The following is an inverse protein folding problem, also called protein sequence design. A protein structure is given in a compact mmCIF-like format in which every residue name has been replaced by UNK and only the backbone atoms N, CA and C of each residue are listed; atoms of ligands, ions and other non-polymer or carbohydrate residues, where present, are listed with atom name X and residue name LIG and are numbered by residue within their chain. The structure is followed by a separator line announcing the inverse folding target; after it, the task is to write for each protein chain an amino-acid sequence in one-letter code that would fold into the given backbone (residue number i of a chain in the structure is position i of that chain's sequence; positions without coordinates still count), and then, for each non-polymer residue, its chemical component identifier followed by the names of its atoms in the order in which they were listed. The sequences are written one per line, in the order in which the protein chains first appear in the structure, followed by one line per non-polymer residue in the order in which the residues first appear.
data_IF_954157636325
#
_entry.id   IF_954157636325
#
_cell.length_a   1.000
_cell.length_b   1.000
_cell.length_c   1.000
_cell.angle_alpha   90.00
_cell.angle_beta   90.00
_cell.angle_gamma   90.00
#
_symmetry.space_group_name_H-M   'P 1'
#
loop_
_entity.id
_entity.type
_entity.pdbx_description
1 polymer ?
#
# COMPACT_ATOMS: atom_id res chain seq x y z
N UNK A 1 -9.18 27.64 -31.43
CA UNK A 1 -9.27 28.88 -30.47
C UNK A 1 -8.15 27.18 -29.89
N UNK A 2 -7.35 27.27 -28.92
CA UNK A 2 -6.80 26.17 -28.25
C UNK A 2 -7.88 25.80 -27.89
N UNK A 3 -7.46 24.00 -27.66
CA UNK A 3 -8.93 22.89 -26.63
C UNK A 3 -8.73 23.66 -25.67
N UNK A 4 -9.42 23.23 -24.86
CA UNK A 4 -9.65 23.60 -23.24
C UNK A 4 -8.88 22.10 -22.70
N UNK A 5 -8.03 22.77 -22.13
CA UNK A 5 -7.09 21.51 -20.89
C UNK A 5 -7.68 20.78 -19.89
N UNK A 6 -7.55 19.68 -19.60
CA UNK A 6 -7.85 18.93 -18.63
C UNK A 6 -7.39 19.14 -17.12
N UNK A 7 -7.91 19.44 -15.88
CA UNK A 7 -7.35 18.54 -14.98
C UNK A 7 -7.03 16.68 -14.86
N UNK A 8 -5.91 16.25 -14.79
CA UNK A 8 -6.15 14.78 -14.31
C UNK A 8 -5.78 14.46 -12.86
N UNK A 9 -6.43 13.91 -12.08
CA UNK A 9 -6.05 13.06 -10.82
C UNK A 9 -5.43 11.27 -10.88
N UNK A 10 -4.42 11.37 -10.88
CA UNK A 10 -4.14 9.79 -10.82
C UNK A 10 -4.21 9.49 -9.45
N UNK A 11 -4.24 8.07 -8.40
CA UNK A 11 -4.57 8.02 -7.14
C UNK A 11 -4.00 6.86 -6.78
N UNK A 12 -3.66 6.28 -5.93
CA UNK A 12 -3.28 4.96 -5.40
C UNK A 12 -4.35 4.20 -5.39
N UNK A 13 -4.30 2.95 -5.84
CA UNK A 13 -5.18 1.77 -5.78
C UNK A 13 -4.56 0.38 -5.61
N UNK A 14 -5.32 -0.52 -4.45
CA UNK A 14 -6.89 -0.65 -4.25
C UNK A 14 -6.52 -0.13 -2.71
N UNK A 15 -6.14 1.08 -2.17
CA UNK A 15 -6.18 1.69 -0.99
C UNK A 15 -6.97 2.49 -0.42
N UNK A 16 -8.12 2.51 0.44
CA UNK A 16 -8.64 4.01 0.90
C UNK A 16 -8.18 4.65 1.03
N UNK A 17 -6.79 5.13 1.26
CA UNK A 17 -6.11 6.52 1.33
C UNK A 17 -5.89 7.22 0.10
N UNK A 18 -5.50 6.47 -1.03
CA UNK A 18 -5.77 6.89 -2.11
C UNK A 18 -7.13 7.00 -2.76
N UNK A 19 -7.92 6.48 -2.40
CA UNK A 19 -9.35 6.22 -2.69
C UNK A 19 -10.19 7.99 -2.00
N UNK A 20 -9.92 7.92 -0.58
CA UNK A 20 -10.41 9.43 -0.01
C UNK A 20 -9.21 10.66 -0.52
N UNK A 21 -8.30 10.24 -0.79
CA UNK A 21 -7.60 11.26 -1.70
C UNK A 21 -8.04 11.98 -2.83
N UNK A 22 -8.29 11.21 -3.86
CA UNK A 22 -9.17 11.01 -4.97
C UNK A 22 -10.75 12.16 -4.49
N UNK A 23 -11.35 11.30 -3.52
CA UNK A 23 -12.67 12.04 -3.30
C UNK A 23 -12.23 13.61 -2.26
N UNK A 24 -11.22 13.67 -2.03
CA UNK A 24 -10.68 15.38 -1.84
C UNK A 24 -11.07 16.00 -3.09
N UNK A 25 -9.84 15.79 -4.30
CA UNK A 25 -10.01 16.26 -5.40
C UNK A 25 -11.31 16.56 -6.28
N UNK A 26 -11.85 15.41 -5.75
CA UNK A 26 -13.37 15.71 -6.12
C UNK A 26 -14.52 16.65 -5.83
N UNK A 27 -14.34 16.96 -4.35
CA UNK A 27 -15.16 17.75 -3.70
C UNK A 27 -14.77 19.05 -4.35
N UNK A 28 -13.18 19.04 -4.42
CA UNK A 28 -12.56 20.90 -5.20
C UNK A 28 -13.20 21.12 -6.35
N UNK A 29 -13.02 19.58 -7.25
CA UNK A 29 -13.84 19.98 -8.56
C UNK A 29 -14.97 20.15 -8.66
N UNK A 30 -15.97 19.22 -8.03
CA UNK A 30 -17.52 19.67 -8.17
C UNK A 30 -17.39 20.90 -7.46
N UNK A 31 -16.91 21.76 -6.84
CA UNK A 31 -17.43 23.19 -6.24
C UNK A 31 -16.31 24.34 -6.87
N UNK A 32 -15.32 24.08 -7.58
CA UNK A 32 -14.40 25.09 -8.35
C UNK A 32 -14.97 25.27 -9.63
N UNK A 33 -14.86 26.95 -9.78
CA UNK A 33 -15.60 27.37 -10.76
C UNK A 33 -14.87 27.00 -12.44
N UNK A 34 -13.86 26.37 -12.14
CA UNK A 34 -12.71 25.63 -13.42
C UNK A 34 -13.99 24.40 -14.11
N UNK A 35 -14.26 23.86 -13.07
CA UNK A 35 -15.61 22.47 -13.34
C UNK A 35 -16.43 22.92 -14.23
N UNK A 36 -16.72 24.03 -14.40
CA UNK A 36 -17.70 24.82 -15.86
C UNK A 36 -16.98 24.67 -16.85
N UNK A 37 -15.81 24.72 -17.24
CA UNK A 37 -14.79 24.30 -18.36
C UNK A 37 -14.67 23.36 -19.12
N UNK A 38 -14.17 22.26 -18.15
CA UNK A 38 -13.68 21.50 -18.45
C UNK A 38 -13.78 20.09 -17.01
N UNK A 39 -14.36 18.75 -17.50
CA UNK A 39 -14.19 17.61 -16.60
C UNK A 39 -13.03 17.45 -16.54
N UNK A 40 -12.78 17.23 -14.92
CA UNK A 40 -11.49 16.40 -14.65
C UNK A 40 -11.80 14.74 -14.62
N UNK A 41 -10.22 14.24 -15.06
CA UNK A 41 -10.03 13.37 -15.23
C UNK A 41 -9.30 12.23 -14.28
N UNK A 42 -9.86 11.25 -13.67
CA UNK A 42 -9.97 10.30 -12.85
C UNK A 42 -8.81 9.05 -12.84
N UNK A 43 -7.82 8.66 -12.56
CA UNK A 43 -7.33 7.38 -12.96
C UNK A 43 -6.39 6.88 -11.75
N UNK A 44 -7.29 5.26 -11.94
CA UNK A 44 -6.71 4.39 -10.49
C UNK A 44 -5.35 4.34 -10.78
N UNK A 45 -4.36 4.39 -10.03
CA UNK A 45 -2.69 3.51 -10.42
C UNK A 45 -2.85 2.18 -9.77
N UNK A 46 -2.74 1.24 -10.19
CA UNK A 46 -2.85 -0.30 -9.98
C UNK A 46 -0.98 -0.16 -9.02
N UNK A 47 -0.93 -0.91 -8.13
CA UNK A 47 0.34 -1.39 -7.58
C UNK A 47 0.78 -2.45 -8.88
N UNK A 48 0.21 -3.21 -9.61
CA UNK A 48 0.65 -4.61 -10.42
C UNK A 48 0.72 -4.07 -11.67
N UNK A 49 0.30 -2.87 -12.24
CA UNK A 49 0.04 -2.26 -13.58
C UNK A 49 0.10 -0.83 -13.69
N UNK A 50 0.81 -0.41 -12.98
CA UNK A 50 1.42 0.86 -12.76
C UNK A 50 1.20 2.05 -14.41
N UNK A 51 0.48 3.00 -13.97
CA UNK A 51 0.56 3.72 -15.09
C UNK A 51 1.18 4.34 -15.29
N UNK A 52 1.94 4.39 -17.01
CA UNK A 52 2.75 4.92 -17.71
C UNK A 52 2.30 6.31 -17.70
N UNK A 53 3.56 7.16 -18.50
CA UNK A 53 3.02 8.31 -18.83
C UNK A 53 2.55 8.55 -20.51
N UNK A 54 2.11 7.45 -21.27
CA UNK A 54 1.94 7.11 -22.46
C UNK A 54 0.51 6.34 -22.45
N UNK A 55 0.04 6.00 -21.29
CA UNK A 55 -1.42 5.74 -21.23
C UNK A 55 -2.30 6.82 -20.79
N UNK A 56 -1.78 8.35 -20.50
CA UNK A 56 -2.51 9.39 -20.65
C UNK A 56 -2.38 10.19 -21.77
N UNK A 57 -3.59 11.26 -21.63
CA UNK A 57 -3.71 12.19 -22.80
C UNK A 57 -3.32 13.36 -22.63
N UNK A 58 -2.27 13.30 -22.35
CA UNK A 58 -0.86 14.67 -22.18
C UNK A 58 -1.44 15.80 -22.75
N UNK A 59 -1.66 15.70 -24.30
CA UNK A 59 -2.17 16.54 -25.30
C UNK A 59 -3.25 17.48 -24.72
N UNK A 60 -4.27 16.69 -23.98
CA UNK A 60 -5.76 17.43 -23.56
C UNK A 60 -5.30 18.00 -21.78
N UNK A 61 -3.95 17.70 -21.13
CA UNK A 61 -3.83 17.96 -19.84
C UNK A 61 -2.94 19.23 -19.43
N UNK A 62 -3.48 19.93 -18.39
CA UNK A 62 -2.58 20.98 -17.76
C UNK A 62 -2.13 20.52 -17.02
N UNK A 63 -2.79 20.41 -15.82
CA UNK A 63 -2.63 19.88 -14.51
C UNK A 63 -2.66 18.50 -13.81
N UNK A 64 -1.93 17.67 -13.36
CA UNK A 64 -1.74 16.50 -13.05
C UNK A 64 -1.71 16.46 -11.64
N UNK A 65 -2.08 15.51 -10.98
CA UNK A 65 -2.25 15.56 -9.44
C UNK A 65 -1.92 14.05 -9.31
N UNK A 66 -0.87 13.47 -8.49
CA UNK A 66 -0.28 12.64 -7.85
C UNK A 66 -0.65 12.22 -6.15
N UNK A 67 -1.57 11.37 -6.30
CA UNK A 67 -2.30 11.60 -4.59
C UNK A 67 -1.65 9.62 -4.56
N UNK A 68 -1.00 10.16 -3.05
CA UNK A 68 -1.03 9.21 -2.29
C UNK A 68 0.25 8.27 -3.07
N UNK A 69 0.94 8.63 -4.33
CA UNK A 69 1.74 7.73 -4.70
C UNK A 69 2.77 9.04 -5.66
N UNK A 70 4.00 8.60 -5.65
CA UNK A 70 4.93 9.63 -6.76
C UNK A 70 5.16 8.99 -8.62
N UNK A 71 4.65 7.49 -8.90
CA UNK A 71 4.93 6.41 -9.72
C UNK A 71 5.94 6.36 -9.99
N UNK A 72 6.56 5.32 -11.00
CA UNK A 72 7.78 4.65 -10.76
C UNK A 72 9.00 5.39 -11.04
N UNK A 73 10.19 5.30 -11.21
CA UNK A 73 11.40 5.94 -11.31
C UNK A 73 11.08 6.27 -12.69
N UNK A 74 11.55 7.97 -13.16
CA UNK A 74 11.18 8.57 -14.00
C UNK A 74 10.08 9.13 -14.44
N UNK A 75 9.21 8.49 -14.15
CA UNK A 75 7.35 9.07 -14.62
C UNK A 75 7.13 10.46 -14.52
N UNK A 76 7.35 10.79 -12.72
CA UNK A 76 7.41 12.86 -13.11
C UNK A 76 8.16 13.22 -14.34
N UNK A 77 8.97 12.88 -14.55
CA UNK A 77 10.17 13.43 -15.35
C UNK A 77 9.46 13.22 -17.02
N UNK A 78 9.19 12.16 -16.90
CA UNK A 78 8.13 12.21 -18.35
C UNK A 78 6.76 13.06 -18.27
N UNK A 79 5.89 12.82 -17.37
CA UNK A 79 5.26 13.92 -17.17
C UNK A 79 5.10 15.85 -17.16
N UNK A 80 6.09 15.96 -16.56
CA UNK A 80 6.32 17.51 -16.23
C UNK A 80 6.62 18.30 -17.67
N UNK A 81 7.56 17.93 -18.49
CA UNK A 81 7.61 18.35 -20.01
C UNK A 81 6.56 18.51 -20.46
N UNK A 82 5.10 17.95 -20.55
CA UNK A 82 4.15 18.11 -21.45
C UNK A 82 2.89 18.78 -20.38
N UNK A 83 2.94 18.74 -19.54
CA UNK A 83 2.09 19.43 -18.67
C UNK A 83 2.39 20.80 -17.93
N UNK A 84 1.37 22.10 -17.89
CA UNK A 84 1.46 23.09 -17.19
C UNK A 84 2.17 22.45 -16.11
N UNK A 85 1.76 21.59 -14.85
CA UNK A 85 2.02 21.69 -13.64
C UNK A 85 1.58 20.43 -12.85
N UNK A 86 2.61 19.69 -12.12
CA UNK A 86 2.58 18.21 -11.54
C UNK A 86 2.54 18.73 -9.98
N UNK A 87 1.55 18.04 -9.33
CA UNK A 87 1.45 18.15 -8.01
C UNK A 87 1.45 16.76 -7.01
N UNK A 88 2.74 16.61 -6.43
CA UNK A 88 2.62 15.13 -5.94
C UNK A 88 2.17 15.95 -4.25
N UNK A 89 1.07 14.60 -3.70
CA UNK A 89 0.42 14.61 -2.40
C UNK A 89 0.68 13.10 -2.01
N UNK A 90 1.72 13.22 -0.90
CA UNK A 90 2.24 11.56 -0.62
C UNK A 90 3.00 11.80 0.19
N UNK A 91 3.12 10.63 1.47
CA UNK A 91 3.37 10.07 2.81
C UNK A 91 4.27 8.83 2.55
N UNK A 92 4.41 8.16 1.75
CA UNK A 92 5.45 7.17 1.73
C UNK A 92 6.72 7.52 1.75
N UNK A 93 7.63 6.71 2.34
CA UNK A 93 9.26 7.08 2.74
C UNK A 93 9.86 6.92 1.32
N UNK A 94 9.29 5.98 0.96
CA UNK A 94 10.00 5.05 -0.44
C UNK A 94 9.85 6.58 -1.76
N UNK A 95 8.57 7.49 -1.78
CA UNK A 95 8.50 8.63 -2.08
C UNK A 95 9.17 9.98 -1.81
N UNK A 96 9.57 9.97 -0.30
CA UNK A 96 10.43 10.93 0.27
C UNK A 96 12.00 10.96 -0.61
N UNK A 97 12.49 9.71 -0.42
CA UNK A 97 13.69 8.99 -0.99
C UNK A 97 14.04 9.40 -2.23
N UNK A 98 12.89 8.85 -3.43
CA UNK A 98 12.84 8.98 -4.97
C UNK A 98 12.91 10.81 -4.92
N UNK A 99 11.85 11.37 -4.39
CA UNK A 99 12.20 13.13 -4.52
C UNK A 99 13.29 13.95 -4.10
N UNK A 100 14.29 13.34 -2.99
CA UNK A 100 15.32 13.87 -2.31
C UNK A 100 16.75 13.51 -2.89
N UNK A 101 16.46 12.50 -3.94
CA UNK A 101 17.93 12.17 -4.49
C UNK A 101 18.09 12.66 -5.22
N UNK A 102 17.64 14.22 -5.30
CA UNK A 102 18.31 15.10 -6.46
C UNK A 102 18.06 15.15 -7.51
N UNK A 103 16.88 14.36 -7.87
CA UNK A 103 15.68 14.54 -9.53
C UNK A 103 15.56 15.92 -9.62
N UNK A 104 16.02 16.20 -10.97
CA UNK A 104 15.91 17.76 -11.51
C UNK A 104 14.69 17.70 -11.91
N UNK A 105 13.58 18.50 -10.65
CA UNK A 105 12.38 18.35 -11.05
C UNK A 105 12.44 19.89 -11.98
N UNK A 106 11.86 19.48 -13.37
CA UNK A 106 11.62 21.20 -13.71
C UNK A 106 10.47 21.88 -12.69
N UNK A 107 10.99 23.61 -12.51
CA UNK A 107 10.28 24.21 -11.62
C UNK A 107 8.69 23.94 -11.31
N UNK A 108 7.99 22.90 -12.57
CA UNK A 108 6.02 23.35 -12.40
C UNK A 108 6.28 21.68 -11.87
N UNK A 109 6.84 20.99 -11.03
CA UNK A 109 6.84 20.04 -9.94
C UNK A 109 6.50 20.41 -8.65
N UNK A 110 5.41 20.52 -8.23
CA UNK A 110 5.00 20.89 -6.61
C UNK A 110 4.63 20.09 -5.97
N UNK A 111 5.81 19.51 -4.54
CA UNK A 111 5.82 18.20 -3.64
C UNK A 111 5.17 18.93 -2.28
N UNK A 112 4.29 18.08 -1.87
CA UNK A 112 3.65 18.27 -0.27
C UNK A 112 3.90 16.57 -0.13
N UNK A 113 5.15 16.30 1.01
CA UNK A 113 5.20 15.29 1.89
C UNK A 113 5.55 15.60 2.89
N UNK A 114 4.70 14.80 3.57
CA UNK A 114 4.12 14.70 4.72
C UNK A 114 4.12 13.15 6.07
N UNK A 115 4.56 12.84 6.52
CA UNK A 115 5.02 11.25 6.76
C UNK A 115 4.35 10.73 8.25
N UNK A 116 3.78 12.32 8.62
CA UNK A 116 2.61 12.53 9.91
C UNK A 116 1.36 12.27 9.69
N UNK A 117 0.54 12.40 8.00
CA UNK A 117 -0.03 12.74 7.51
C UNK A 117 -0.61 11.63 6.35
N UNK A 118 -1.89 10.63 6.54
CA UNK A 118 -2.02 10.40 5.74
C UNK A 118 -2.53 10.60 3.99
N UNK A 119 -1.90 9.86 2.57
CA UNK A 119 -2.32 11.00 1.45
C UNK A 119 -3.84 11.40 1.63
N UNK A 120 -4.75 10.86 2.14
CA UNK A 120 -6.20 11.03 2.04
C UNK A 120 -5.97 12.34 2.93
N UNK A 121 -5.63 12.88 4.28
CA UNK A 121 -5.63 14.07 5.13
C UNK A 121 -4.64 15.06 4.31
N UNK A 122 -3.47 14.86 3.95
CA UNK A 122 -2.76 15.74 2.62
C UNK A 122 -3.52 16.15 1.60
N UNK A 123 -3.95 15.48 1.04
CA UNK A 123 -4.96 16.02 -0.12
C UNK A 123 -6.48 16.59 -0.02
N UNK A 124 -7.15 15.73 1.35
CA UNK A 124 -7.76 17.24 2.09
C UNK A 124 -7.54 18.45 2.18
N UNK A 125 -6.65 18.36 2.96
CA UNK A 125 -5.81 19.91 3.38
C UNK A 125 -5.87 20.56 2.33
N UNK A 126 -4.55 20.09 0.92
CA UNK A 126 -4.47 21.05 -0.03
C UNK A 126 -5.72 21.24 -0.81
N UNK A 127 -6.52 20.80 -1.04
CA UNK A 127 -7.92 20.78 -1.78
C UNK A 127 -8.92 21.58 -1.35
N UNK A 128 -8.94 21.74 -0.07
CA UNK A 128 -9.49 22.47 0.87
C UNK A 128 -8.85 24.05 0.59
N UNK A 129 -7.77 24.25 1.06
CA UNK A 129 -7.05 25.55 0.77
C UNK A 129 -6.43 26.35 -0.29
N UNK A 130 -6.93 25.39 -1.25
CA UNK A 130 -6.87 25.34 -2.48
C UNK A 130 -8.12 26.17 -3.14
N UNK A 131 -9.56 25.92 -2.82
CA UNK A 131 -10.78 26.50 -2.08
C UNK A 131 -11.45 26.98 -1.53
N UNK A 132 -10.22 27.87 -0.65
CA UNK A 132 -11.00 28.80 0.55
C UNK A 132 -9.69 29.80 0.35
N UNK A 133 -8.37 29.37 -0.41
CA UNK A 133 -7.95 30.72 -0.30
C UNK A 133 -7.52 31.72 -0.57
N UNK A 134 -9.00 32.21 -1.46
CA UNK A 134 -9.41 33.29 -1.89
C UNK A 134 -10.32 33.82 -1.70
N UNK A 135 -10.01 35.34 -1.22
CA UNK A 135 -11.65 36.03 -0.38
C UNK A 135 -12.81 35.39 -0.07
N UNK A 136 -12.30 34.77 1.63
CA UNK A 136 -13.33 34.37 2.40
C UNK A 136 -14.26 35.05 2.69
N UNK A 137 -14.75 36.03 1.99
CA UNK A 137 -15.86 36.65 2.43
C UNK A 137 -17.50 36.42 1.37
N UNK A 138 -16.69 35.39 0.29
CA UNK A 138 -17.89 35.29 -1.45
C UNK A 138 -18.30 33.55 -1.34
N UNK A 139 -17.35 32.89 -0.43
CA UNK A 139 -17.74 30.93 -0.66
C UNK A 139 -18.38 30.69 -0.16
N UNK A 140 -19.77 29.74 -0.98
CA UNK A 140 -20.86 29.42 -0.47
C UNK A 140 -20.89 28.35 1.21
N UNK A 141 -21.73 28.79 1.81
CA UNK A 141 -21.57 27.94 3.27
C UNK A 141 -22.36 26.78 2.87
N UNK A 142 -22.68 26.32 1.54
CA UNK A 142 -22.49 24.69 1.27
C UNK A 142 -21.70 23.79 1.25
N UNK A 143 -20.16 24.42 0.07
CA UNK A 143 -19.18 23.46 0.26
C UNK A 143 -18.21 23.65 1.64
N UNK A 144 -18.16 24.56 2.50
CA UNK A 144 -17.36 23.87 3.75
C UNK A 144 -18.36 23.07 4.36
N UNK A 145 -19.46 23.62 4.39
CA UNK A 145 -20.26 22.09 5.25
C UNK A 145 -20.17 20.48 4.21
N UNK A 146 -19.30 20.24 3.33
CA UNK A 146 -19.67 19.03 2.50
C UNK A 146 -18.44 18.97 2.96
N UNK A 147 -17.05 19.15 2.56
CA UNK A 147 -15.71 19.02 3.54
C UNK A 147 -16.14 19.24 4.51
N UNK A 148 -16.70 20.11 5.42
CA UNK A 148 -16.23 19.40 7.19
C UNK A 148 -17.54 18.28 7.49
N UNK A 149 -18.35 17.81 6.99
CA UNK A 149 -19.37 16.80 7.17
C UNK A 149 -18.27 14.96 6.70
N UNK A 150 -17.42 15.28 5.83
CA UNK A 150 -16.53 14.48 5.74
C UNK A 150 -15.09 13.87 6.46
N UNK A 151 -14.93 15.32 6.99
CA UNK A 151 -13.71 15.52 7.82
C UNK A 151 -13.15 14.24 8.79
N UNK A 152 -14.32 14.15 9.39
CA UNK A 152 -14.44 12.49 10.26
C UNK A 152 -13.82 11.56 9.43
N UNK A 153 -14.54 11.44 8.69
CA UNK A 153 -13.93 9.90 7.43
C UNK A 153 -13.07 10.20 7.09
N UNK A 154 -12.29 11.01 6.65
CA UNK A 154 -10.41 11.35 6.42
C UNK A 154 -9.92 11.28 7.77
N UNK A 155 -10.20 11.38 9.19
CA UNK A 155 -9.35 11.42 10.29
C UNK A 155 -9.33 10.09 10.87
N UNK A 156 -10.46 8.93 10.22
CA UNK A 156 -10.41 7.56 10.61
C UNK A 156 -9.56 6.69 9.77
N UNK A 157 -9.64 7.09 7.97
CA UNK A 157 -8.69 6.70 7.41
C UNK A 157 -7.23 6.90 8.06
N UNK A 158 -6.61 8.19 8.10
CA UNK A 158 -5.02 8.42 8.54
C UNK A 158 -5.21 7.48 9.69
N UNK A 159 -5.72 7.24 10.67
CA UNK A 159 -5.89 6.40 12.17
C UNK A 159 -5.43 5.06 11.61
N UNK A 160 -6.09 4.52 11.07
CA UNK A 160 -5.75 3.54 10.31
C UNK A 160 -4.80 2.92 9.68
N UNK A 161 -4.40 4.15 8.36
CA UNK A 161 -3.49 3.79 7.48
C UNK A 161 -1.95 3.77 8.01
N UNK A 162 -2.30 4.93 8.89
CA UNK A 162 -0.29 5.01 9.72
C UNK A 162 -0.51 3.98 10.96
N UNK A 163 -1.56 3.35 11.08
CA UNK A 163 -1.46 2.34 12.23
C UNK A 163 -1.31 2.74 13.59
N UNK A 164 -2.00 3.99 13.82
CA UNK A 164 -2.09 4.80 15.26
C UNK A 164 -3.24 4.28 16.23
N UNK A 165 -4.10 4.31 15.45
CA UNK A 165 -5.02 3.68 16.18
C UNK A 165 -5.81 4.24 17.25
N UNK A 166 -5.51 5.17 17.19
CA UNK A 166 -5.74 6.57 18.65
C UNK A 166 -7.69 7.11 18.65
N UNK A 167 -7.68 7.26 17.60
CA UNK A 167 -9.65 7.71 17.71
C UNK A 167 -10.48 6.47 17.93
N UNK A 168 -11.99 6.84 18.42
CA UNK A 168 -12.50 5.83 19.33
C UNK A 168 -12.77 4.37 18.45
N UNK A 169 -12.84 3.48 18.57
CA UNK A 169 -13.31 2.14 17.32
C UNK A 169 -12.46 2.21 16.20
N UNK A 170 -11.51 2.90 15.78
CA UNK A 170 -10.55 3.15 14.66
C UNK A 170 -10.55 1.74 13.70
N UNK A 171 -9.77 0.52 14.91
CA UNK A 171 -9.97 -0.50 14.13
C UNK A 171 -11.55 -0.83 14.10
N UNK A 172 -12.35 -0.94 14.39
CA UNK A 172 -13.86 -1.10 14.09
C UNK A 172 -14.08 -0.73 12.67
N UNK A 173 -13.77 0.64 12.87
CA UNK A 173 -14.01 1.56 11.65
C UNK A 173 -13.44 0.80 10.17
N UNK A 174 -11.96 0.72 10.06
CA UNK A 174 -11.15 0.00 9.30
C UNK A 174 -11.81 -1.44 8.72
N UNK A 175 -12.21 -2.09 10.16
CA UNK A 175 -12.67 -3.62 9.61
C UNK A 175 -13.99 -3.51 8.70
N UNK A 176 -14.88 -2.70 9.04
CA UNK A 176 -16.13 -2.40 8.75
C UNK A 176 -16.28 -1.72 7.15
N UNK A 177 -15.09 -0.94 7.09
CA UNK A 177 -14.91 -0.32 5.83
C UNK A 177 -14.48 -1.20 4.86
N UNK A 178 -13.46 -2.27 4.89
CA UNK A 178 -13.22 -3.54 4.39
C UNK A 178 -14.20 -4.24 4.13
N UNK A 179 -15.30 -4.33 4.73
CA UNK A 179 -16.53 -5.13 4.96
C UNK A 179 -17.42 -5.06 3.70
N UNK A 180 -17.44 -3.39 3.60
CA UNK A 180 -17.93 -2.97 2.85
C UNK A 180 -17.85 -3.62 1.09
N UNK A 181 -16.42 -4.07 1.04
CA UNK A 181 -15.65 -4.45 -0.38
C UNK A 181 -16.22 -3.55 -1.29
N UNK A 182 -15.75 -2.55 -1.07
CA UNK A 182 -15.79 -1.31 -2.21
C UNK A 182 -15.09 -1.57 -3.57
N UNK A 183 -15.30 -0.99 -4.48
CA UNK A 183 -14.74 -1.24 -5.63
C UNK A 183 -13.77 0.00 -5.68
N UNK A 184 -12.82 0.17 -5.41
CA UNK A 184 -12.19 2.12 -5.44
C UNK A 184 -12.00 2.27 -6.95
N UNK A 185 -11.72 1.38 -7.71
CA UNK A 185 -11.35 1.70 -9.46
C UNK A 185 -12.58 3.19 -10.14
N UNK A 186 -12.93 3.77 -9.92
CA UNK A 186 -13.58 5.00 -10.33
C UNK A 186 -13.97 4.27 -11.92
N UNK A 187 -13.01 3.94 -12.44
CA UNK A 187 -13.56 3.49 -14.05
C UNK A 187 -14.22 1.73 -14.09
N UNK A 188 -14.27 0.88 -13.34
CA UNK A 188 -14.40 0.09 -12.89
C UNK A 188 -16.48 0.56 -11.78
N UNK A 189 -16.50 1.30 -11.02
CA UNK A 189 -17.17 1.87 -10.48
C UNK A 189 -17.78 3.17 -10.74
N UNK A 190 -18.52 3.29 -11.10
CA UNK A 190 -18.31 5.05 -11.89
C UNK A 190 -19.49 5.90 -10.51
N UNK A 191 -19.69 5.27 -9.74
CA UNK A 191 -20.16 5.99 -8.41
C UNK A 191 -19.61 5.84 -7.04
N UNK A 192 -18.32 5.70 -7.21
CA UNK A 192 -17.63 5.78 -5.94
C UNK A 192 -17.51 6.86 -5.07
N UNK A 193 -17.55 8.25 -5.64
CA UNK A 193 -17.45 8.93 -4.73
C UNK A 193 -18.70 9.51 -4.02
N UNK A 194 -19.86 8.80 -4.98
CA UNK A 194 -21.16 8.95 -4.00
C UNK A 194 -21.39 8.34 -3.26
N UNK A 195 -20.95 6.85 -3.21
CA UNK A 195 -20.54 5.65 -2.11
C UNK A 195 -20.14 6.42 -0.92
N UNK A 196 -18.95 6.93 -1.64
CA UNK A 196 -17.94 7.42 -0.20
C UNK A 196 -18.42 8.21 0.72
N UNK A 197 -18.99 9.35 -0.12
CA UNK A 197 -19.64 10.29 0.39
C UNK A 197 -21.14 9.95 1.24
N UNK A 198 -21.51 8.98 0.94
CA UNK A 198 -22.81 8.66 1.50
C UNK A 198 -22.23 7.69 2.98
N UNK A 199 -21.29 7.06 3.58
CA UNK A 199 -20.20 6.44 4.48
C UNK A 199 -20.79 7.52 6.03
N UNK A 200 -21.52 6.53 6.54
CA UNK A 200 -21.82 7.08 8.27
C UNK A 200 -21.13 6.01 9.02
N UNK A 201 -20.28 7.14 9.71
CA UNK A 201 -19.25 6.54 10.75
C UNK A 201 -19.43 5.68 11.39
N UNK A 202 -20.62 5.81 12.19
CA UNK A 202 -21.49 4.48 13.30
C UNK A 202 -21.65 3.82 12.76
N UNK A 203 -22.33 3.98 11.13
CA UNK A 203 -22.85 2.50 10.91
C UNK A 203 -21.34 1.55 10.14
N UNK A 204 -20.31 2.38 9.56
CA UNK A 204 -19.20 1.62 8.97
C UNK A 204 -18.87 0.58 10.39
N UNK A 205 -18.66 1.54 12.07
CA UNK A 205 -18.00 0.83 12.89
C UNK A 205 -18.80 0.01 13.46
N UNK A 206 -20.31 0.06 13.92
CA UNK A 206 -20.67 -1.09 13.90
C UNK A 206 -20.76 -1.94 13.14
N UNK A 207 -20.58 -2.03 11.86
CA UNK A 207 -20.57 -3.17 10.95
C UNK A 207 -19.04 -4.03 11.03
N UNK A 208 -18.33 -2.89 11.61
CA UNK A 208 -16.63 -4.09 11.79
C UNK A 208 -16.76 -4.24 13.35
N UNK A 209 -17.66 -3.69 14.31
CA UNK A 209 -17.53 -4.24 15.66
C UNK A 209 -17.87 -5.80 15.68
N UNK A 210 -19.09 -6.18 14.78
CA UNK A 210 -19.81 -7.01 13.87
C UNK A 210 -18.57 -7.88 13.57
N UNK A 211 -17.69 -8.06 12.76
CA UNK A 211 -16.80 -8.99 12.47
C UNK A 211 -15.46 -8.99 12.45
N UNK A 212 -14.91 -8.38 13.65
CA UNK A 212 -13.73 -8.19 14.12
C UNK A 212 -13.70 -9.64 14.96
N UNK A 213 -14.16 -9.94 16.01
CA UNK A 213 -13.92 -11.45 16.73
C UNK A 213 -14.06 -12.56 15.86
N UNK A 214 -14.73 -12.26 14.51
CA UNK A 214 -14.74 -13.87 13.75
C UNK A 214 -13.57 -13.46 12.90
N UNK A 215 -12.53 -12.56 12.41
CA UNK A 215 -11.62 -12.22 11.61
C UNK A 215 -10.51 -12.33 12.82
N UNK A 216 -10.58 -12.13 13.96
CA UNK A 216 -9.33 -12.49 14.77
C UNK A 216 -9.16 -14.11 15.25
N UNK A 217 -10.68 -14.53 15.15
CA UNK A 217 -10.18 -16.22 15.39
C UNK A 217 -9.86 -16.59 13.80
N UNK A 218 -9.63 -16.51 12.59
CA UNK A 218 -9.47 -16.36 11.28
C UNK A 218 -8.00 -16.28 11.47
N UNK A 219 -7.39 -15.08 12.01
CA UNK A 219 -5.88 -14.76 12.11
C UNK A 219 -5.12 -15.60 12.96
N UNK A 220 -5.70 -15.93 14.16
CA UNK A 220 -5.27 -16.95 15.29
C UNK A 220 -5.06 -18.72 14.46
N UNK A 221 -6.03 -18.72 14.05
CA UNK A 221 -5.74 -20.11 13.31
C UNK A 221 -4.85 -20.21 12.06
N UNK A 222 -4.59 -18.65 11.57
CA UNK A 222 -3.69 -18.66 10.65
C UNK A 222 -2.06 -18.51 11.28
N UNK A 223 -1.52 -17.71 11.95
CA UNK A 223 -0.79 -17.61 12.86
C UNK A 223 0.14 -19.10 12.78
N UNK A 224 -0.90 -20.11 13.62
CA UNK A 224 -0.81 -21.39 13.98
C UNK A 224 -0.02 -21.91 12.69
N UNK A 225 -0.18 -21.39 11.78
CA UNK A 225 0.10 -21.91 10.46
C UNK A 225 1.93 -21.29 9.94
N UNK A 226 2.23 -20.57 11.02
CA UNK A 226 3.39 -19.73 10.48
C UNK A 226 4.93 -20.64 10.56
N UNK A 227 5.99 -20.26 9.94
CA UNK A 227 7.13 -20.85 9.69
C UNK A 227 8.22 -20.01 10.01
N UNK A 228 9.71 -20.12 10.41
CA UNK A 228 10.82 -19.46 10.13
C UNK A 228 10.91 -19.61 8.65
N UNK A 229 11.28 -17.90 8.05
CA UNK A 229 12.29 -18.05 6.79
C UNK A 229 13.67 -17.21 7.24
N UNK A 230 14.93 -17.24 6.46
CA UNK A 230 15.96 -16.41 6.41
C UNK A 230 15.08 -15.70 5.57
N UNK A 231 15.09 -14.34 5.92
CA UNK A 231 14.77 -13.35 4.33
C UNK A 231 15.72 -12.60 3.59
N UNK A 232 15.63 -12.53 2.63
CA UNK A 232 16.36 -12.41 1.27
C UNK A 232 17.30 -13.29 1.50
N UNK A 233 17.33 -14.69 1.95
CA UNK A 233 18.37 -15.93 1.90
C UNK A 233 19.63 -15.49 2.81
N UNK A 234 18.66 -15.16 4.44
CA UNK A 234 19.47 -14.52 5.38
C UNK A 234 20.24 -13.37 5.63
N UNK A 235 20.22 -12.84 4.58
CA UNK A 235 20.47 -11.24 4.12
C UNK A 235 20.11 -10.12 5.16
N UNK A 236 18.52 -10.51 5.29
CA UNK A 236 17.92 -9.31 5.91
C UNK A 236 17.61 -10.16 7.79
N UNK A 237 18.17 -11.06 8.18
CA UNK A 237 18.22 -12.39 9.02
C UNK A 237 16.78 -13.53 8.86
N UNK A 238 16.43 -13.34 10.18
CA UNK A 238 15.38 -14.31 10.35
C UNK A 238 13.71 -13.95 10.60
N UNK A 239 12.69 -14.14 10.23
CA UNK A 239 11.55 -14.32 11.06
C UNK A 239 10.55 -14.84 10.40
N UNK A 240 9.22 -14.79 11.04
CA UNK A 240 8.08 -15.66 10.72
C UNK A 240 7.63 -15.33 9.52
N UNK A 241 7.02 -16.07 8.88
CA UNK A 241 6.18 -16.22 7.34
C UNK A 241 5.14 -16.65 7.58
N UNK A 242 4.01 -16.68 6.50
CA UNK A 242 2.39 -17.60 6.80
C UNK A 242 2.09 -17.22 5.03
N UNK A 243 1.26 -18.94 4.34
CA UNK A 243 0.55 -18.39 3.31
C UNK A 243 -0.42 -18.33 3.62
N UNK A 244 -0.81 -17.08 2.70
CA UNK A 244 -2.12 -16.38 3.40
C UNK A 244 -2.93 -16.11 2.11
N UNK A 245 -3.21 -17.16 1.16
CA UNK A 245 -3.81 -16.91 -0.20
C UNK A 245 -4.94 -16.82 0.10
N UNK A 246 -5.77 -17.50 1.36
CA UNK A 246 -7.41 -17.30 1.60
C UNK A 246 -7.99 -16.71 2.19
N UNK A 247 -6.73 -15.72 3.00
CA UNK A 247 -7.18 -14.56 3.79
C UNK A 247 -6.25 -12.98 3.67
N UNK A 248 -5.31 -12.96 2.62
CA UNK A 248 -4.93 -11.99 2.48
C UNK A 248 -5.13 -10.45 2.51
N UNK A 249 -6.83 -10.48 2.50
CA UNK A 249 -7.55 -8.77 2.88
C UNK A 249 -7.19 -8.93 4.29
N UNK A 250 -6.52 -9.86 5.05
CA UNK A 250 -6.43 -9.67 6.66
C UNK A 250 -4.68 -9.29 7.15
N UNK A 251 -4.26 -9.20 5.77
CA UNK A 251 -2.49 -9.18 5.94
C UNK A 251 -2.04 -8.11 6.07
N UNK A 252 -2.43 -7.06 6.81
CA UNK A 252 -2.22 -5.63 7.59
C UNK A 252 -2.16 -6.15 9.23
N UNK A 253 -3.22 -6.95 9.70
CA UNK A 253 -3.35 -7.34 10.96
C UNK A 253 -2.77 -8.62 11.12
N UNK A 254 -2.79 -9.64 10.22
CA UNK A 254 -1.89 -10.54 10.27
C UNK A 254 -0.92 -10.80 10.69
N UNK A 255 0.13 -9.91 9.45
CA UNK A 255 1.63 -9.11 9.56
C UNK A 255 1.96 -8.79 10.62
N UNK A 256 1.19 -7.93 11.41
CA UNK A 256 1.63 -7.40 12.54
C UNK A 256 1.66 -8.24 13.79
N UNK A 257 0.52 -9.47 13.57
CA UNK A 257 0.11 -10.06 14.69
C UNK A 257 1.84 -11.08 14.89
N UNK A 258 2.18 -11.95 12.99
CA UNK A 258 3.38 -12.27 12.93
C UNK A 258 4.44 -11.85 13.33
N UNK A 259 4.49 -10.33 13.17
CA UNK A 259 5.59 -9.90 13.31
C UNK A 259 6.10 -9.75 15.28
N UNK A 260 4.99 -9.74 15.75
CA UNK A 260 4.73 -9.90 17.64
C UNK A 260 5.11 -11.22 17.81
N UNK A 261 4.44 -12.42 17.20
CA UNK A 261 5.20 -13.40 17.67
C UNK A 261 6.39 -13.63 16.83
N UNK A 262 7.14 -13.33 15.74
CA UNK A 262 9.06 -13.50 15.75
C UNK A 262 9.36 -13.00 17.05
N UNK A 263 9.15 -11.61 17.47
CA UNK A 263 10.16 -11.07 18.42
C UNK A 263 9.70 -12.06 19.76
N UNK A 264 8.68 -12.73 19.76
CA UNK A 264 8.51 -13.87 21.29
C UNK A 264 9.61 -15.10 20.82
N UNK A 265 9.58 -15.64 19.64
CA UNK A 265 10.60 -16.65 19.18
C UNK A 265 11.95 -15.67 19.13
N UNK A 266 12.47 -15.14 19.33
CA UNK A 266 13.99 -14.40 19.22
C UNK A 266 14.66 -14.26 17.49
N UNK A 267 13.33 -13.98 17.04
CA UNK A 267 13.57 -13.65 15.80
C UNK A 267 13.78 -12.08 15.29
N UNK A 268 13.90 -11.90 14.56
CA UNK A 268 13.84 -10.43 14.21
C UNK A 268 11.88 -9.67 13.84
N UNK A 269 11.32 -8.83 14.11
CA UNK A 269 10.15 -8.39 14.47
C UNK A 269 9.74 -7.56 13.08
N UNK A 270 9.14 -9.04 12.56
CA UNK A 270 9.27 -8.42 10.74
C UNK A 270 7.89 -9.79 11.12
N UNK A 271 7.09 -9.92 10.31
CA UNK A 271 6.31 -10.86 10.19
C UNK A 271 5.77 -10.53 8.08
N UNK A 272 6.33 -11.48 7.88
CA UNK A 272 5.47 -11.74 6.13
C UNK A 272 4.77 -13.00 5.80
N UNK A 273 3.52 -11.90 5.20
CA UNK A 273 2.62 -12.18 4.99
C UNK A 273 2.57 -12.76 3.10
N UNK A 274 2.56 -13.43 2.80
CA UNK A 274 2.96 -14.63 2.15
C UNK A 274 1.61 -15.09 0.81
N UNK A 275 1.22 -14.87 -0.79
CA UNK A 275 0.04 -14.81 -0.90
C UNK A 275 0.06 -14.34 -2.64
N UNK A 276 -0.43 -15.84 -3.43
CA UNK A 276 -0.76 -15.35 -4.84
C UNK A 276 -1.72 -13.68 -5.16
N UNK A 277 -1.55 -13.30 -6.13
CA UNK A 277 -2.28 -11.89 -6.67
C UNK A 277 -3.01 -12.59 -8.20
N UNK A 278 -4.12 -12.49 -7.90
CA UNK A 278 -5.20 -13.56 -8.72
C UNK A 278 -4.88 -12.64 -9.98
N UNK A 279 -4.89 -11.48 -9.75
CA UNK A 279 -5.04 -10.22 -11.21
C UNK A 279 -3.70 -10.58 -11.62
N UNK A 280 -2.68 -10.85 -11.38
CA UNK A 280 -1.46 -11.09 -12.53
C UNK A 280 -1.61 -12.12 -13.08
N UNK A 281 -2.70 -12.92 -13.22
CA UNK A 281 -2.60 -14.38 -13.84
C UNK A 281 -1.26 -15.31 -13.99
N UNK A 282 -0.52 -15.22 -12.82
CA UNK A 282 0.98 -16.12 -13.15
C UNK A 282 1.00 -16.63 -11.47
N UNK A 283 0.66 -17.99 -11.68
CA UNK A 283 0.62 -18.52 -10.19
C UNK A 283 2.37 -18.72 -9.49
N UNK A 284 3.49 -18.29 -10.31
CA UNK A 284 4.86 -18.59 -10.06
C UNK A 284 5.16 -17.17 -9.18
N UNK A 285 4.58 -16.27 -9.00
CA UNK A 285 4.72 -15.29 -8.49
C UNK A 285 3.49 -14.67 -7.19
N UNK A 286 4.80 -14.47 -6.50
CA UNK A 286 4.49 -14.64 -4.94
C UNK A 286 4.82 -13.00 -4.12
N UNK A 287 3.55 -12.43 -3.31
CA UNK A 287 3.58 -11.16 -3.10
C UNK A 287 3.93 -11.32 -1.72
N UNK A 288 5.09 -10.75 -0.54
CA UNK A 288 5.33 -10.73 0.46
C UNK A 288 4.90 -9.36 0.81
N UNK A 289 3.87 -9.21 1.56
CA UNK A 289 3.87 -8.27 2.41
C UNK A 289 4.09 -8.61 3.68
N UNK A 290 4.99 -7.50 4.08
CA UNK A 290 6.08 -6.83 4.97
C UNK A 290 4.99 -6.36 6.28
N UNK A 291 4.98 -6.76 7.62
CA UNK A 291 4.85 -5.74 9.07
C UNK A 291 6.01 -5.91 9.21
N UNK A 292 6.49 -4.43 10.59
CA UNK A 292 7.28 -4.39 11.29
C UNK A 292 6.73 -4.41 12.64
N UNK A 293 7.39 -4.31 13.90
CA UNK A 293 7.00 -3.59 15.18
C UNK A 293 8.43 -2.95 15.44
N UNK A 294 7.77 -2.02 16.18
CA UNK A 294 9.32 -0.69 16.85
C UNK A 294 9.98 0.05 15.58
N UNK A 295 10.87 -0.47 15.91
CA UNK A 295 11.86 0.83 14.99
C UNK A 295 12.37 -0.21 13.73
N UNK A 296 12.00 -1.21 13.82
CA UNK A 296 12.80 -1.88 12.35
C UNK A 296 11.62 -1.53 11.03
N UNK A 297 12.63 -1.04 9.75
CA UNK A 297 12.23 -0.32 8.68
C UNK A 297 12.05 -1.58 7.88
N UNK A 298 10.92 -1.83 6.90
CA UNK A 298 11.01 -2.83 6.15
C UNK A 298 11.13 -2.42 4.67
N UNK A 299 11.57 -0.53 4.47
CA UNK A 299 11.46 -0.36 3.29
C UNK A 299 13.19 -0.96 2.54
N UNK A 300 14.03 -0.78 2.96
CA UNK A 300 15.52 -1.50 2.33
C UNK A 300 15.57 -2.62 1.78
N UNK A 301 14.60 -3.30 2.35
CA UNK A 301 14.05 -5.18 2.30
C UNK A 301 13.12 -5.05 0.88
N UNK A 302 12.08 -4.38 0.95
CA UNK A 302 11.15 -4.54 -0.30
C UNK A 302 11.90 -3.71 -1.32
N UNK A 303 12.89 -2.62 -1.14
CA UNK A 303 13.65 -1.93 -2.56
C UNK A 303 14.19 -2.82 -3.47
N UNK A 304 15.22 -4.32 -2.14
CA UNK A 304 16.15 -4.82 -3.07
C UNK A 304 15.38 -5.78 -4.44
N UNK A 305 14.22 -5.70 -4.08
CA UNK A 305 13.47 -6.68 -4.57
C UNK A 305 12.13 -5.99 -5.28
N UNK A 306 12.65 -4.16 -5.63
CA UNK A 306 11.63 -3.37 -6.64
C UNK A 306 10.44 -2.89 -6.30
N UNK A 307 10.38 -3.31 -4.81
CA UNK A 307 8.56 -3.01 -4.11
C UNK A 307 9.39 -1.58 -3.10
N UNK A 308 8.10 -1.73 -2.17
CA UNK A 308 8.14 -0.41 -1.67
C UNK A 308 7.04 0.01 -0.38
N UNK A 309 6.93 1.15 0.41
CA UNK A 309 5.74 1.26 1.27
C UNK A 309 5.84 2.64 1.60
N UNK A 310 5.63 2.20 3.33
CA UNK A 310 5.64 3.14 4.64
C UNK A 310 7.02 2.17 5.23
N UNK A 311 7.74 2.93 6.39
CA UNK A 311 8.36 2.49 7.20
C UNK A 311 8.41 1.36 7.86
N UNK A 312 7.03 0.93 8.86
CA UNK A 312 6.73 -0.24 9.21
C UNK A 312 5.95 -1.27 8.12
N UNK A 313 5.82 -0.83 7.12
CA UNK A 313 4.36 -1.72 6.30
C UNK A 313 5.17 -1.22 4.67
N UNK A 314 5.99 -2.47 4.07
CA UNK A 314 6.26 -2.82 2.72
C UNK A 314 5.85 -3.87 2.23
N UNK A 315 5.86 -3.86 0.66
CA UNK A 315 5.54 -5.34 0.10
C UNK A 315 6.26 -5.03 -0.92
N UNK A 316 6.69 -6.67 -1.78
CA UNK A 316 7.39 -6.57 -3.05
C UNK A 316 6.77 -8.18 -3.96
N UNK A 317 7.19 -8.50 -4.88
CA UNK A 317 7.20 -9.21 -5.53
C UNK A 317 8.00 -10.29 -5.86
N UNK A 318 8.24 -11.28 -6.10
CA UNK A 318 9.16 -12.67 -5.89
C UNK A 318 8.65 -14.36 -6.83
N UNK A 319 9.21 -14.31 -7.35
CA UNK A 319 9.03 -15.99 -7.81
C UNK A 319 9.04 -16.79 -6.37
N UNK A 320 8.02 -17.64 -7.10
CA UNK A 320 8.34 -19.31 -5.79
C UNK A 320 9.27 -19.76 -5.36
N UNK A 321 9.85 -19.77 -6.33
CA UNK A 321 11.61 -20.48 -6.44
C UNK A 321 12.15 -19.78 -6.19
N UNK A 322 12.14 -18.62 -6.21
CA UNK A 322 13.12 -17.72 -5.08
C UNK A 322 12.59 -17.67 -3.57
N UNK A 323 11.34 -17.82 -3.45
CA UNK A 323 10.75 -17.58 -2.40
C UNK A 323 11.04 -19.26 -1.14
N UNK A 324 11.07 -20.07 -1.77
CA UNK A 324 11.22 -21.52 -1.27
C UNK A 324 13.17 -21.43 -0.89
N UNK A 325 13.51 -20.41 -2.01
CA UNK A 325 15.22 -20.66 -1.55
C UNK A 325 15.67 -19.88 0.54
N UNK A 326 14.43 -19.28 0.81
CA UNK A 326 14.23 -18.66 1.71
C UNK A 326 13.72 -19.59 2.96
N UNK A 327 13.14 -20.61 2.91
CA UNK A 327 12.56 -21.90 3.73
C UNK A 327 13.97 -22.80 3.67
N UNK A 328 14.66 -23.05 3.07
CA UNK A 328 15.98 -24.35 2.72
C UNK A 328 17.36 -24.24 3.12
N UNK A 329 17.33 -22.91 4.28
CA UNK A 329 18.93 -22.56 4.74
C UNK A 329 18.90 -23.47 6.06
N UNK A 330 18.41 -23.75 6.82
CA UNK A 330 18.12 -24.85 7.96
C UNK A 330 18.43 -26.17 7.71
N UNK A 331 19.00 -26.73 6.46
CA UNK A 331 19.59 -28.21 5.83
C UNK A 331 21.18 -28.08 6.20
N UNK A 332 21.64 -26.89 6.00
CA UNK A 332 23.12 -26.91 5.73
C UNK A 332 24.32 -26.89 6.96
N UNK A 333 23.48 -25.71 8.25
CA UNK A 333 24.30 -25.75 8.84
C UNK A 333 24.25 -26.70 10.14
N UNK A 334 24.11 -27.66 10.05
CA UNK A 334 24.14 -28.92 11.17
C UNK A 334 24.57 -29.81 10.42
N UNK A 335 24.59 -30.13 9.41
CA UNK A 335 25.68 -31.30 8.92
C UNK A 335 27.11 -30.92 8.96
N UNK A 336 27.54 -30.69 10.10
CA UNK A 336 29.43 -30.89 9.84
C UNK A 336 29.50 -32.32 9.45
N UNK A 337 29.63 -32.94 8.49
CA UNK A 337 30.55 -33.77 7.90
C UNK A 337 32.05 -34.01 8.02
N UNK A 338 32.36 -34.43 9.53
CA UNK A 338 33.54 -34.65 9.52
C UNK A 338 33.91 -35.59 8.30
N UNK A 339 34.78 -35.19 7.15
CA UNK A 339 35.12 -36.30 6.50
C UNK A 339 36.71 -36.69 6.75
N UNK A 340 37.07 -37.87 7.54
CA UNK A 340 37.94 -38.80 7.87
C UNK A 340 38.16 -39.24 6.44
N UNK A 341 39.17 -38.66 5.71
CA UNK A 341 39.70 -39.95 4.55
C UNK A 341 40.39 -40.66 5.03
N UNK A 342 39.96 -42.15 5.06
CA UNK A 342 40.55 -43.38 5.42
C UNK A 342 40.82 -43.77 3.43
N UNK A 343 41.78 -44.07 3.52
CA UNK A 343 42.63 -45.07 2.17
C UNK A 343 42.24 -46.10 2.51
N UNK A 344 41.40 -47.28 1.85
CA UNK A 344 41.35 -48.84 1.81
C UNK A 344 39.87 -49.48 1.42
N UNK A 345 40.22 -50.22 0.15
CA UNK A 345 39.42 -50.54 -0.87
C UNK A 345 38.43 -51.35 0.18
N UNK A 346 36.89 -50.96 -0.29
CA UNK A 346 35.87 -52.24 -1.22
C UNK A 346 34.77 -51.58 -1.26
N UNK A 347 34.31 -52.51 -2.04
CA UNK A 347 32.65 -52.55 -2.66
C UNK A 347 31.76 -53.02 -1.86
N UNK A 348 30.65 -52.17 -1.22
CA UNK A 348 29.77 -52.79 -0.87
C UNK A 348 28.40 -51.54 -1.32
N UNK A 349 27.46 -52.49 -1.97
CA UNK A 349 26.03 -52.13 -1.93
C UNK A 349 25.34 -51.60 -0.69
N UNK A 350 24.34 -50.35 -0.74
CA UNK A 350 23.64 -49.99 0.36
C UNK A 350 21.85 -50.26 -0.26
N UNK A 351 21.37 -51.09 0.16
CA UNK A 351 20.25 -50.71 -0.12
C UNK A 351 18.96 -50.06 0.93
N UNK A 352 18.19 -49.60 0.25
CA UNK A 352 16.86 -48.47 0.84
C UNK A 352 16.42 -49.51 1.59
N UNK A 353 16.27 -48.88 3.08
CA UNK A 353 14.82 -49.17 3.96
C UNK A 353 14.39 -47.66 3.93
N UNK A 354 13.11 -47.16 4.01
CA UNK A 354 12.58 -46.53 4.35
C UNK A 354 11.60 -47.19 5.37
N UNK A 355 12.11 -46.40 6.81
CA UNK A 355 10.64 -46.40 7.31
C UNK A 355 10.39 -44.99 8.04
N UNK A 356 9.29 -44.36 8.34
CA UNK A 356 8.29 -43.84 8.58
C UNK A 356 8.25 -44.53 10.21
N UNK A 357 8.36 -43.09 11.35
CA UNK A 357 7.45 -42.74 12.45
C UNK A 357 7.50 -41.34 12.12
#
# INVERSE_FOLDING_TARGET
MAAIKKSAVLYHYPCPDGAFAALAAHLYFSHSPVATTAPVLFFPNTVYSPLRADDLPLNEIDNVYLLDFVGPPGFIQQLSPKVERVVVLDHHKTALEMLGSGMSTSGNVIKVIDMERSGATIAYDYFKEKLFGGDINSRKNGVIGEFQRVRRLFEYIEDGDLWRWRLPNSKAFSSGLKDLNLEFDVISNPTLFQQLLSLKLDSVVSQGMSSLAHKQTIIEKVLEQSYEIALGGGAFGHCLAVNADAVYELRSELGHQLANKSIKMNLRGIGAVVYSVPELDNDQLLKISLRSISDEDTTPISQEYGGGGHRNASSFMISNAEFQRWKFLWCYSHCYFSIFCFQGESVYYWYFLSTSI
#
